data_IF_524099023196
#
_entry.id   IF_524099023196
#
_cell.length_a   1.000
_cell.length_b   1.000
_cell.length_c   1.000
_cell.angle_alpha   90.00
_cell.angle_beta   90.00
_cell.angle_gamma   90.00
#
_symmetry.space_group_name_H-M   'P 1'
#
loop_
_entity.id
_entity.type
_entity.pdbx_description
1 polymer ?
#
# COMPACT_ATOMS: atom_id res chain seq x y z
N UNK A 1 1.74 1.61 -14.96
CA UNK A 1 2.89 1.40 -14.49
C UNK A 1 3.86 0.15 -14.73
N UNK A 2 4.82 0.37 -15.18
CA UNK A 2 5.56 -0.94 -15.92
C UNK A 2 6.14 -0.72 -14.69
N UNK A 3 7.08 -2.14 -14.39
CA UNK A 3 8.12 -2.53 -13.71
C UNK A 3 8.84 -2.89 -14.59
N UNK A 4 10.03 -2.18 -15.09
CA UNK A 4 10.86 -2.98 -15.97
C UNK A 4 11.90 -3.81 -15.66
N UNK A 5 12.50 -3.38 -14.13
CA UNK A 5 13.15 -4.12 -13.55
C UNK A 5 12.39 -5.10 -12.38
N UNK A 6 13.01 -6.08 -12.06
CA UNK A 6 12.98 -6.78 -11.05
C UNK A 6 13.20 -6.34 -9.60
N UNK A 7 12.09 -5.82 -8.72
CA UNK A 7 12.56 -5.77 -7.52
C UNK A 7 12.51 -6.63 -6.32
N UNK A 8 13.06 -6.47 -5.20
CA UNK A 8 12.95 -7.06 -4.30
C UNK A 8 11.31 -6.91 -3.08
N UNK A 9 10.68 -7.79 -2.12
CA UNK A 9 9.86 -7.36 -1.61
C UNK A 9 10.60 -5.66 -1.04
N UNK A 10 11.57 -5.48 -0.72
CA UNK A 10 12.21 -4.86 0.44
C UNK A 10 11.99 -3.50 -0.52
N UNK A 11 12.80 -3.60 -2.08
CA UNK A 11 12.83 -2.60 -2.55
C UNK A 11 11.65 -1.73 -3.24
N UNK A 12 10.88 -2.59 -3.51
CA UNK A 12 9.35 -2.46 -3.68
C UNK A 12 8.48 -1.59 -2.78
N UNK A 13 8.38 -2.11 -1.66
CA UNK A 13 7.97 -1.68 -0.28
C UNK A 13 8.64 -0.41 0.37
N UNK A 14 9.68 0.15 -0.09
CA UNK A 14 9.76 1.16 -0.09
C UNK A 14 9.49 2.46 -0.87
N UNK A 15 9.47 1.72 -2.01
CA UNK A 15 8.71 2.66 -3.01
C UNK A 15 7.69 3.09 -2.38
N UNK A 16 6.89 1.85 -2.42
CA UNK A 16 5.34 2.26 -1.65
C UNK A 16 5.67 3.39 -0.52
N UNK A 17 6.19 2.96 0.72
CA UNK A 17 6.21 4.01 1.38
C UNK A 17 6.27 5.46 0.68
N UNK A 18 7.58 5.92 -0.04
CA UNK A 18 7.36 7.27 -0.34
C UNK A 18 5.89 7.48 -1.25
N UNK A 19 5.74 6.66 -2.47
CA UNK A 19 4.26 6.90 -2.77
C UNK A 19 3.42 7.35 -1.62
N UNK A 20 3.18 6.45 -0.34
CA UNK A 20 2.06 6.75 0.20
C UNK A 20 2.42 8.30 1.25
N UNK A 21 3.63 8.89 0.89
CA UNK A 21 3.84 9.83 1.95
C UNK A 21 3.64 10.86 0.92
N UNK A 22 3.82 10.65 -0.83
CA UNK A 22 3.38 11.34 -1.42
C UNK A 22 1.61 11.76 -1.78
N UNK A 23 1.42 10.72 -1.61
CA UNK A 23 -0.32 10.90 -1.67
C UNK A 23 -0.95 11.29 -0.41
N UNK A 24 -0.18 11.18 0.81
CA UNK A 24 -0.85 12.20 1.94
C UNK A 24 -0.66 13.72 1.84
N UNK A 25 0.28 13.68 0.87
CA UNK A 25 0.92 15.38 1.37
C UNK A 25 -0.41 15.74 -0.17
N UNK A 26 -0.37 15.24 -1.73
CA UNK A 26 -1.26 15.89 -2.26
C UNK A 26 -2.61 16.03 -1.88
N UNK A 27 -3.21 14.72 -0.77
CA UNK A 27 -4.81 14.36 -0.28
C UNK A 27 -4.78 15.74 0.67
N UNK A 28 -3.97 15.92 1.57
CA UNK A 28 -3.87 17.41 1.85
C UNK A 28 -4.20 19.13 1.69
N UNK A 29 -3.48 18.73 0.33
CA UNK A 29 -3.43 20.09 -0.25
C UNK A 29 -4.71 20.59 -1.12
N UNK A 30 -5.13 19.14 -1.72
CA UNK A 30 -6.07 18.99 -2.60
C UNK A 30 -8.03 19.12 -1.86
N UNK A 31 -7.91 18.38 -0.46
CA UNK A 31 -8.92 19.03 0.67
C UNK A 31 -8.93 20.32 1.07
N UNK A 32 -7.91 21.01 1.43
CA UNK A 32 -7.89 21.97 1.53
C UNK A 32 -8.13 23.28 0.54
N UNK A 33 -8.15 22.69 -0.56
CA UNK A 33 -8.14 23.35 -2.07
C UNK A 33 -10.06 23.30 -2.01
N UNK A 34 -10.72 22.13 -2.33
CA UNK A 34 -11.37 22.52 -2.37
C UNK A 34 -12.63 22.52 -1.09
N UNK A 35 -11.76 22.99 -0.01
CA UNK A 35 -12.49 22.92 1.54
C UNK A 35 -13.28 21.74 1.59
N UNK A 36 -12.68 20.01 1.18
CA UNK A 36 -13.97 19.48 1.71
C UNK A 36 -12.86 18.63 2.09
N UNK A 37 -13.28 17.40 3.88
CA UNK A 37 -12.43 16.42 4.57
C UNK A 37 -11.60 15.64 3.30
N UNK A 38 -10.74 15.00 4.22
CA UNK A 38 -9.95 14.51 3.74
C UNK A 38 -10.43 12.73 3.19
N UNK A 39 -11.32 12.66 4.12
CA UNK A 39 -11.92 11.16 3.84
C UNK A 39 -13.24 11.35 3.05
N UNK A 40 -13.35 12.33 2.50
CA UNK A 40 -14.48 12.64 1.63
C UNK A 40 -13.77 12.50 0.13
N UNK A 41 -12.41 13.53 0.33
CA UNK A 41 -11.77 13.37 -1.06
C UNK A 41 -11.11 12.05 -1.59
N UNK A 42 -10.77 11.47 -0.33
CA UNK A 42 -10.12 9.99 -0.89
C UNK A 42 -11.51 8.87 -0.95
N UNK A 43 -12.46 8.99 -0.88
CA UNK A 43 -13.77 8.49 -1.28
C UNK A 43 -14.15 8.58 -2.78
N UNK A 44 -13.78 10.03 -3.17
CA UNK A 44 -14.48 10.03 -4.62
C UNK A 44 -13.74 10.04 -4.99
N UNK A 45 -11.52 10.01 -5.06
CA UNK A 45 -10.82 9.86 -5.96
C UNK A 45 -10.44 8.49 -6.30
N UNK A 46 -10.73 7.32 -5.19
CA UNK A 46 -10.26 5.75 -4.97
C UNK A 46 -11.49 5.18 -5.53
N UNK A 47 -12.78 5.88 -5.73
CA UNK A 47 -13.56 5.33 -6.61
C UNK A 47 -13.43 5.62 -7.76
N UNK A 48 -13.44 4.63 -8.90
CA UNK A 48 -12.81 4.61 -10.13
C UNK A 48 -14.28 5.29 -10.95
N UNK A 49 -15.14 5.16 -11.04
CA UNK A 49 -16.29 5.55 -11.12
C UNK A 49 -16.68 7.69 -10.68
N UNK A 50 -16.65 8.42 -11.08
CA UNK A 50 -17.14 9.41 -10.29
C UNK A 50 -18.69 9.74 -11.02
N UNK A 51 -19.69 9.60 -10.04
CA UNK A 51 -20.68 10.04 -10.62
C UNK A 51 -21.73 11.16 -10.57
N UNK A 52 -22.30 11.50 -11.22
CA UNK A 52 -23.28 12.41 -11.61
C UNK A 52 -23.49 13.33 -10.47
N UNK A 53 -23.55 12.59 -8.96
CA UNK A 53 -24.04 13.78 -8.14
C UNK A 53 -22.50 14.30 -8.02
N UNK A 54 -21.09 14.10 -8.32
CA UNK A 54 -19.76 14.51 -8.45
C UNK A 54 -19.42 15.15 -9.52
N UNK A 55 -20.71 15.50 -10.05
CA UNK A 55 -20.04 16.26 -11.54
C UNK A 55 -19.38 17.60 -11.16
N UNK A 56 -19.46 18.14 -10.38
CA UNK A 56 -19.04 19.33 -9.85
C UNK A 56 -17.68 19.63 -10.08
N UNK A 57 -17.44 18.59 -8.90
CA UNK A 57 -16.28 18.15 -8.07
C UNK A 57 -15.32 17.45 -9.32
N UNK A 58 -15.39 16.31 -10.17
CA UNK A 58 -14.92 15.62 -11.26
C UNK A 58 -14.97 17.05 -12.44
N UNK A 59 -15.58 18.03 -12.60
CA UNK A 59 -15.53 18.83 -13.54
C UNK A 59 -13.82 19.37 -13.12
N UNK A 60 -14.20 20.37 -11.58
CA UNK A 60 -12.78 20.54 -10.70
C UNK A 60 -11.44 19.55 -11.15
N UNK A 61 -11.86 18.76 -10.82
CA UNK A 61 -10.38 17.18 -10.50
C UNK A 61 -9.88 17.17 -12.08
N UNK A 62 -10.55 17.28 -12.73
CA UNK A 62 -10.10 16.81 -13.92
C UNK A 62 -9.21 17.68 -14.77
N UNK A 63 -8.86 18.63 -14.58
CA UNK A 63 -8.51 19.97 -15.01
C UNK A 63 -7.52 20.08 -13.85
N UNK A 64 -7.43 19.79 -12.78
CA UNK A 64 -6.39 19.96 -11.73
C UNK A 64 -5.42 19.16 -11.69
N UNK A 65 -4.13 19.71 -12.10
CA UNK A 65 -2.66 18.99 -12.25
C UNK A 65 -2.29 18.23 -10.79
N UNK A 66 -2.77 18.53 -9.65
CA UNK A 66 -2.39 17.70 -8.77
C UNK A 66 -3.27 16.51 -8.58
N UNK A 67 -4.66 16.90 -8.55
CA UNK A 67 -5.42 15.55 -8.77
C UNK A 67 -4.78 14.94 -9.72
N UNK A 68 -4.80 15.22 -10.79
CA UNK A 68 -4.15 14.12 -11.86
C UNK A 68 -2.88 13.22 -11.17
N UNK A 69 -1.57 14.30 -10.57
CA UNK A 69 -1.23 13.68 -10.18
C UNK A 69 -1.19 12.36 -9.05
N UNK A 70 -2.13 12.73 -8.18
CA UNK A 70 -2.54 11.96 -7.05
C UNK A 70 -3.41 10.74 -7.63
N UNK A 71 -4.00 11.02 -8.65
CA UNK A 71 -4.59 9.60 -9.21
C UNK A 71 -3.46 8.77 -9.53
N UNK A 72 -2.76 9.46 -10.21
CA UNK A 72 -1.41 8.51 -11.23
C UNK A 72 -0.41 8.22 -9.99
N UNK A 73 -0.64 8.61 -8.83
CA UNK A 73 0.17 7.85 -7.47
C UNK A 73 -0.79 6.64 -7.14
N UNK A 74 -1.84 7.05 -6.84
CA UNK A 74 -2.79 5.64 -6.28
C UNK A 74 -2.60 4.61 -7.41
N UNK A 75 -2.81 4.97 -8.84
CA UNK A 75 -2.23 3.86 -9.70
C UNK A 75 -1.40 2.88 -9.62
N UNK A 76 0.19 4.22 -9.16
CA UNK A 76 1.36 3.69 -8.85
C UNK A 76 1.29 2.46 -7.72
N UNK A 77 0.11 2.98 -6.51
CA UNK A 77 0.86 2.42 -5.26
C UNK A 77 -0.40 0.92 -5.40
N UNK A 78 -1.31 0.57 -5.79
CA UNK A 78 -1.83 -0.94 -6.47
C UNK A 78 -1.29 -1.69 -6.92
N UNK A 79 -0.22 -1.14 -8.19
CA UNK A 79 0.45 -1.49 -8.97
C UNK A 79 1.75 -2.51 -8.22
N UNK A 80 2.61 -1.31 -7.26
CA UNK A 80 3.62 -2.00 -6.52
C UNK A 80 2.78 -3.09 -5.33
N UNK A 81 1.44 -2.45 -5.10
CA UNK A 81 0.83 -3.69 -3.97
C UNK A 81 0.85 -4.71 -4.39
N UNK A 82 0.26 -5.25 -6.22
CA UNK A 82 -0.23 -5.94 -6.31
C UNK A 82 1.67 -6.76 -7.08
N UNK A 83 2.59 -6.21 -7.40
CA UNK A 83 3.76 -6.72 -7.63
C UNK A 83 4.25 -7.56 -6.12
N UNK A 84 3.97 -7.06 -5.15
CA UNK A 84 4.77 -7.26 -3.55
C UNK A 84 3.56 -8.65 -3.41
N UNK A 85 2.36 -8.29 -3.46
CA UNK A 85 1.51 -9.58 -3.73
C UNK A 85 2.20 -11.03 -4.44
N UNK A 86 2.60 -10.70 -5.52
CA UNK A 86 2.41 -11.73 -6.66
C UNK A 86 4.08 -12.08 -6.06
N UNK A 87 4.91 -11.38 -5.79
CA UNK A 87 6.35 -11.87 -5.11
C UNK A 87 6.05 -12.60 -3.55
N UNK A 88 4.88 -12.15 -2.73
CA UNK A 88 5.06 -13.12 -1.97
C UNK A 88 4.77 -14.58 -2.39
N UNK A 89 3.89 -14.72 -3.26
CA UNK A 89 3.59 -16.06 -3.72
C UNK A 89 4.39 -17.06 -4.29
N UNK A 90 5.36 -16.22 -4.58
CA UNK A 90 6.85 -16.83 -5.15
C UNK A 90 7.67 -16.84 -4.81
N UNK A 91 8.21 -16.38 -3.24
CA UNK A 91 9.24 -16.10 -2.35
C UNK A 91 8.93 -16.81 -0.88
N UNK A 92 7.53 -16.82 -0.80
CA UNK A 92 7.28 -17.29 0.44
C UNK A 92 7.92 -18.40 1.37
N UNK A 93 9.02 -19.15 0.54
CA UNK A 93 9.18 -20.30 1.16
C UNK A 93 10.77 -20.23 0.94
N UNK A 94 11.17 -18.91 0.46
CA UNK A 94 12.70 -18.67 0.39
C UNK A 94 12.79 -17.68 1.19
N UNK A 95 11.78 -16.66 1.66
CA UNK A 95 12.16 -15.36 2.03
C UNK A 95 10.43 -14.90 3.03
N UNK A 96 10.52 -15.84 4.07
CA UNK A 96 9.07 -15.48 4.40
C UNK A 96 9.06 -14.71 5.43
N UNK A 97 10.17 -14.28 6.17
CA UNK A 97 10.50 -13.22 7.38
C UNK A 97 9.82 -11.75 6.71
N UNK A 98 10.56 -11.33 5.40
CA UNK A 98 9.89 -10.20 4.66
C UNK A 98 8.40 -10.19 4.16
N UNK A 99 7.98 -11.41 3.51
CA UNK A 99 6.39 -11.88 3.54
C UNK A 99 5.49 -11.41 5.01
N UNK A 100 6.14 -12.07 5.60
CA UNK A 100 5.07 -12.33 6.87
C UNK A 100 5.33 -10.83 7.39
N UNK A 101 6.04 -9.99 7.04
CA UNK A 101 6.17 -8.66 7.54
C UNK A 101 5.32 -7.99 6.71
N UNK A 102 5.76 -8.02 5.64
CA UNK A 102 4.85 -6.86 4.30
C UNK A 102 2.98 -7.27 5.03
N UNK A 103 2.69 -8.76 5.08
CA UNK A 103 1.09 -8.76 5.59
C UNK A 103 0.81 -8.36 6.80
N UNK A 104 1.80 -8.35 7.58
CA UNK A 104 1.04 -8.03 9.29
C UNK A 104 1.27 -6.15 9.47
N UNK A 105 2.31 -5.59 8.58
CA UNK A 105 2.61 -4.24 8.89
C UNK A 105 2.02 -3.24 7.59
N UNK A 106 1.70 -3.85 6.31
CA UNK A 106 1.11 -2.94 5.50
C UNK A 106 -0.26 -3.59 5.03
N UNK A 107 -0.11 -4.67 4.96
CA UNK A 107 -1.18 -4.84 4.02
C UNK A 107 -2.70 -5.05 4.60
N UNK A 108 -3.61 -4.10 3.91
CA UNK A 108 -5.17 -4.41 4.27
C UNK A 108 -5.66 -4.85 3.62
N UNK A 109 -6.40 -6.23 4.31
CA UNK A 109 -7.43 -7.05 3.68
C UNK A 109 -8.81 -6.43 2.98
N UNK A 110 -9.62 -6.76 2.02
CA UNK A 110 -10.75 -6.37 1.76
C UNK A 110 -11.81 -5.44 2.20
N UNK A 111 -11.94 -6.04 3.60
CA UNK A 111 -12.64 -4.77 4.71
C UNK A 111 -11.74 -4.17 5.39
N UNK A 112 -10.65 -3.67 4.64
CA UNK A 112 -9.82 -2.27 5.23
C UNK A 112 -9.50 -2.49 6.72
N UNK A 113 -9.45 -3.90 6.97
CA UNK A 113 -8.93 -4.09 8.26
C UNK A 113 -7.60 -4.87 8.15
N UNK A 114 -6.93 -4.77 9.50
CA UNK A 114 -5.35 -5.61 8.96
C UNK A 114 -5.67 -7.02 9.63
N UNK A 115 -4.89 -7.51 8.55
CA UNK A 115 -4.76 -9.17 8.48
C UNK A 115 -4.51 -9.45 10.08
N UNK A 116 -5.43 -10.73 10.21
CA UNK A 116 -5.06 -11.15 11.76
C UNK A 116 -4.13 -12.35 11.16
N UNK A 117 -3.85 -13.07 12.49
CA UNK A 117 -2.67 -14.27 12.34
C UNK A 117 -2.82 -15.24 11.50
N UNK A 118 -4.11 -15.16 11.87
CA UNK A 118 -4.83 -16.66 11.27
C UNK A 118 -4.98 -16.10 9.63
N UNK A 119 -5.42 -15.20 9.21
CA UNK A 119 -4.91 -14.64 7.42
C UNK A 119 -4.11 -14.97 7.49
N UNK A 120 -2.87 -14.50 7.80
CA UNK A 120 -1.39 -14.11 7.52
C UNK A 120 -1.02 -15.81 7.40
N UNK A 121 -1.63 -16.22 8.39
CA UNK A 121 -0.86 -18.29 8.33
C UNK A 121 -1.29 -18.83 6.85
N UNK A 122 -3.12 -18.55 6.78
CA UNK A 122 -3.68 -18.99 5.43
C UNK A 122 -2.72 -18.80 4.09
N UNK A 123 -2.60 -17.41 3.87
CA UNK A 123 -1.88 -16.72 3.06
C UNK A 123 -0.24 -17.20 2.71
N UNK A 124 0.38 -17.20 3.93
CA UNK A 124 1.50 -18.25 3.94
C UNK A 124 1.63 -19.67 3.27
N UNK A 125 0.86 -20.04 4.06
CA UNK A 125 0.85 -21.56 3.63
C UNK A 125 1.51 -22.35 5.31
N UNK A 126 1.50 -21.62 6.53
CA UNK A 126 2.43 -21.73 7.58
C UNK A 126 1.62 -22.00 9.05
N UNK A 127 1.83 -22.50 10.15
CA UNK A 127 1.16 -22.21 11.24
C UNK A 127 1.17 -20.39 11.78
N UNK A 128 0.40 -20.16 12.55
CA UNK A 128 0.06 -19.00 12.92
C UNK A 128 1.76 -18.80 13.85
N UNK A 129 1.89 -19.83 14.72
CA UNK A 129 3.25 -19.74 15.39
C UNK A 129 4.74 -19.81 14.61
N UNK A 130 4.87 -20.05 13.59
CA UNK A 130 6.04 -19.91 12.59
C UNK A 130 5.67 -18.47 12.11
N UNK A 131 4.54 -18.29 11.36
CA UNK A 131 4.65 -16.69 10.81
C UNK A 131 5.00 -15.28 11.99
N UNK A 132 4.02 -15.66 13.09
CA UNK A 132 5.21 -14.86 14.59
C UNK A 132 6.36 -15.18 14.46
N UNK A 133 7.31 -16.21 14.10
CA UNK A 133 8.45 -16.33 14.56
C UNK A 133 9.21 -15.85 13.15
N UNK A 134 8.24 -15.53 12.40
CA UNK A 134 8.85 -14.94 10.68
C UNK A 134 9.05 -13.60 11.31
N UNK A 135 7.61 -12.89 11.76
CA UNK A 135 8.05 -11.75 12.36
C UNK A 135 8.80 -10.98 12.67
N UNK A 136 8.98 -12.20 14.24
CA UNK A 136 10.32 -11.81 14.90
C UNK A 136 11.68 -11.51 13.97
N UNK A 137 11.54 -13.00 13.49
CA UNK A 137 13.47 -12.57 12.96
C UNK A 137 13.09 -11.35 11.71
N UNK A 138 12.03 -10.96 11.35
CA UNK A 138 12.11 -9.65 10.79
C UNK A 138 12.69 -8.53 11.67
N UNK A 139 11.83 -8.32 12.92
CA UNK A 139 12.54 -7.07 13.63
C UNK A 139 13.53 -7.55 14.11
N UNK A 140 14.27 -8.44 14.54
CA UNK A 140 15.77 -8.56 14.57
C UNK A 140 16.44 -8.40 13.79
N UNK A 141 16.29 -8.68 12.67
CA UNK A 141 17.60 -8.63 11.38
C UNK A 141 17.41 -6.92 11.25
N UNK A 142 16.53 -6.33 11.43
CA UNK A 142 16.54 -4.57 11.20
C UNK A 142 17.82 -4.04 11.64
N UNK A 143 18.39 -3.36 10.59
CA UNK A 143 19.50 -2.81 10.78
C UNK A 143 20.06 -2.07 12.08
N UNK A 144 18.84 -1.43 12.36
CA UNK A 144 19.16 -0.57 13.47
C UNK A 144 19.40 -1.24 14.63
N UNK A 145 18.91 -2.36 14.64
CA UNK A 145 19.40 -2.83 15.71
C UNK A 145 20.35 -3.47 16.20
N UNK A 146 21.13 -3.79 15.10
CA UNK A 146 22.35 -4.47 15.00
C UNK A 146 22.86 -3.90 15.63
N UNK A 147 23.40 -2.58 15.81
CA UNK A 147 23.89 -1.81 16.34
C UNK A 147 24.28 -2.28 17.70
N UNK A 148 23.12 -2.93 18.12
CA UNK A 148 23.24 -3.32 19.58
C UNK A 148 24.45 -3.96 19.63
#
# INVERSE_FOLDING_TARGET
MILEKQLTIIEAWNELNKINNQIDLLETLIATKLSIGSSKLKEILTKCSFTNNDKFINSIASKDDDVIKLRGLYDSRNAYENYIRNEISRTKLSEPAICVAFLKEYYIGDDNKRLTWQDIAREMGYSEKQCRRYYDEYKGATPIDNCG
#
